data_IF_811358753497
#
_entry.id   IF_811358753497
#
_cell.length_a   1.000
_cell.length_b   1.000
_cell.length_c   1.000
_cell.angle_alpha   90.00
_cell.angle_beta   90.00
_cell.angle_gamma   90.00
#
_symmetry.space_group_name_H-M   'P 1'
#
loop_
_entity.id
_entity.type
_entity.pdbx_description
1 polymer ?
#
# COMPACT_ATOMS: atom_id res chain seq x y z
N UNK A 1 -13.51 -35.59 12.28
CA UNK A 1 -14.00 -35.00 11.32
C UNK A 1 -13.61 -33.44 10.45
N UNK A 2 -12.55 -33.72 9.34
CA UNK A 2 -11.39 -32.91 8.81
C UNK A 2 -12.28 -32.32 8.26
N UNK A 3 -12.79 -30.48 8.43
CA UNK A 3 -12.53 -29.75 6.91
C UNK A 3 -11.80 -29.95 6.04
N UNK A 4 -12.09 -30.63 4.92
CA UNK A 4 -10.78 -30.12 3.39
C UNK A 4 -11.35 -28.80 2.83
N UNK A 5 -10.22 -28.13 3.11
CA UNK A 5 -10.68 -27.14 2.30
C UNK A 5 -9.85 -26.91 1.16
N UNK A 6 -11.15 -27.07 0.07
CA UNK A 6 -10.35 -27.34 -1.82
C UNK A 6 -10.80 -26.08 -2.41
N UNK A 7 -9.65 -25.65 -2.81
CA UNK A 7 -10.00 -24.55 -3.72
C UNK A 7 -9.88 -23.28 -3.18
N UNK A 8 -8.30 -23.08 -3.17
CA UNK A 8 -7.51 -22.22 -3.56
C UNK A 8 -6.28 -22.35 -4.62
N UNK A 9 -6.90 -22.65 -6.09
CA UNK A 9 -6.18 -22.55 -7.13
C UNK A 9 -6.06 -20.70 -7.29
N UNK A 10 -4.50 -20.60 -6.80
CA UNK A 10 -3.98 -19.45 -7.50
C UNK A 10 -4.19 -19.66 -9.35
N UNK A 11 -4.89 -18.98 -9.63
CA UNK A 11 -5.24 -18.62 -10.93
C UNK A 11 -3.82 -17.09 -11.14
N UNK A 12 -3.07 -17.21 -11.91
CA UNK A 12 -2.21 -16.34 -12.33
C UNK A 12 -3.12 -15.25 -13.37
N UNK A 13 -3.92 -14.00 -12.82
CA UNK A 13 -4.89 -13.42 -13.11
C UNK A 13 -3.71 -11.81 -13.48
N UNK A 14 -3.99 -11.82 -14.98
CA UNK A 14 -2.78 -10.70 -15.39
C UNK A 14 -3.96 -9.70 -14.39
N UNK A 15 -3.91 -8.81 -13.68
CA UNK A 15 -4.60 -7.64 -13.00
C UNK A 15 -4.45 -6.37 -13.59
N UNK A 16 -5.33 -6.12 -14.75
CA UNK A 16 -5.30 -4.98 -15.78
C UNK A 16 -6.03 -4.02 -14.71
N UNK A 17 -5.21 -3.16 -13.84
CA UNK A 17 -6.46 -2.07 -13.60
C UNK A 17 -6.05 -0.99 -14.72
N UNK A 18 -7.43 -1.13 -15.34
CA UNK A 18 -8.14 -0.06 -15.89
C UNK A 18 -8.44 1.17 -14.98
N UNK A 19 -7.64 2.44 -14.87
CA UNK A 19 -7.98 3.71 -14.28
C UNK A 19 -7.10 4.42 -13.67
N UNK A 20 -6.09 3.94 -13.28
CA UNK A 20 -5.10 4.53 -12.10
C UNK A 20 -3.78 4.13 -13.01
N UNK A 21 -3.31 5.14 -13.02
CA UNK A 21 -1.80 5.61 -13.86
C UNK A 21 -0.58 5.21 -12.72
N UNK A 22 -0.66 3.84 -12.02
CA UNK A 22 -0.06 3.56 -11.44
C UNK A 22 0.43 2.40 -12.34
N UNK A 23 2.17 2.12 -12.26
CA UNK A 23 2.28 1.36 -13.07
C UNK A 23 2.48 -0.19 -12.36
N UNK A 24 1.54 -0.67 -13.80
CA UNK A 24 0.92 -2.44 -13.35
C UNK A 24 1.76 -2.97 -12.82
N UNK A 25 1.95 -3.55 -11.41
CA UNK A 25 3.03 -4.64 -10.86
C UNK A 25 3.36 -5.50 -11.93
N UNK A 26 4.70 -5.33 -12.10
CA UNK A 26 5.55 -6.31 -12.61
C UNK A 26 4.81 -8.05 -12.47
N UNK A 27 4.58 -9.29 -13.17
CA UNK A 27 4.38 -10.18 -12.91
C UNK A 27 5.23 -11.32 -11.79
N UNK A 28 6.52 -9.84 -11.53
CA UNK A 28 7.70 -10.75 -10.54
C UNK A 28 7.62 -10.10 -9.86
N UNK A 29 6.79 -9.09 -9.14
CA UNK A 29 7.19 -7.94 -8.03
C UNK A 29 5.78 -7.80 -7.85
N UNK A 30 5.58 -8.61 -6.36
CA UNK A 30 4.04 -8.32 -5.21
C UNK A 30 5.19 -7.58 -4.15
N UNK A 31 5.11 -6.60 -4.01
CA UNK A 31 5.14 -5.63 -2.89
C UNK A 31 4.16 -4.87 -1.53
N UNK A 32 4.19 -5.43 -0.93
CA UNK A 32 3.39 -4.71 0.45
C UNK A 32 2.72 -3.64 -0.50
N UNK A 33 3.27 -2.77 -0.87
CA UNK A 33 1.73 -1.61 -1.31
C UNK A 33 1.00 -2.23 -2.25
N UNK A 34 1.18 -3.43 -3.32
CA UNK A 34 1.01 -3.97 -4.24
C UNK A 34 -0.49 -4.85 -3.85
N UNK A 35 -0.25 -5.32 -2.72
CA UNK A 35 -1.02 -6.48 -1.79
C UNK A 35 -1.84 -5.63 -1.14
N UNK A 36 -1.81 -4.21 -0.43
CA UNK A 36 -2.88 -3.25 0.16
C UNK A 36 -3.82 -3.23 -0.91
N UNK A 37 -3.23 -2.28 -2.00
CA UNK A 37 -4.35 -2.13 -3.23
C UNK A 37 -4.75 -3.36 -3.94
N UNK A 38 -4.86 -4.33 -3.98
CA UNK A 38 -5.16 -5.43 -4.36
C UNK A 38 -6.68 -5.97 -3.24
N UNK A 39 -6.26 -5.73 -1.93
CA UNK A 39 -7.12 -6.08 -1.26
C UNK A 39 -7.97 -5.14 -1.36
N UNK A 40 -7.74 -3.99 -1.45
CA UNK A 40 -8.43 -2.69 -1.03
C UNK A 40 -9.95 -2.79 -2.63
N UNK A 41 -9.46 -3.12 -3.07
CA UNK A 41 -10.40 -3.61 -4.88
C UNK A 41 -10.94 -4.98 -4.55
N UNK A 42 -10.47 -5.84 -3.71
CA UNK A 42 -11.42 -7.24 -3.89
C UNK A 42 -12.29 -6.80 -2.35
N UNK A 43 -12.01 -6.22 -1.82
CA UNK A 43 -12.97 -5.93 -0.62
C UNK A 43 -13.53 -4.90 -0.41
N UNK A 44 -14.11 -3.60 -1.31
CA UNK A 44 -14.66 -2.74 -0.96
C UNK A 44 -15.27 -2.63 -2.55
N UNK A 45 -16.26 -1.86 -2.27
CA UNK A 45 -17.39 -1.55 -3.24
C UNK A 45 -17.02 -1.08 -4.22
N UNK A 46 -16.75 -1.86 -5.73
CA UNK A 46 -16.15 -1.03 -7.49
C UNK A 46 -17.01 0.56 -7.43
N UNK A 47 -18.16 0.73 -6.93
CA UNK A 47 -18.84 1.65 -6.94
C UNK A 47 -18.81 2.78 -6.31
N UNK A 48 -18.34 2.81 -5.40
CA UNK A 48 -17.54 3.41 -4.44
C UNK A 48 -16.26 4.07 -4.53
N UNK A 49 -15.55 3.33 -4.98
CA UNK A 49 -13.82 3.31 -5.50
C UNK A 49 -13.97 3.89 -6.42
N UNK A 50 -14.64 3.75 -7.39
CA UNK A 50 -14.77 4.08 -8.48
C UNK A 50 -15.25 5.99 -8.69
N UNK A 51 -15.71 6.50 -7.28
CA UNK A 51 -15.59 7.63 -7.27
C UNK A 51 -14.56 8.45 -6.60
N UNK A 52 -13.36 8.21 -6.66
CA UNK A 52 -12.33 8.44 -5.83
C UNK A 52 -11.03 8.23 -6.77
N UNK A 53 -10.02 8.98 -7.15
CA UNK A 53 -8.88 8.31 -7.42
C UNK A 53 -7.78 8.23 -6.14
N UNK A 54 -7.74 7.12 -5.91
CA UNK A 54 -6.24 6.25 -4.70
C UNK A 54 -5.59 6.05 -5.35
N UNK A 55 -4.58 6.97 -5.43
CA UNK A 55 -2.86 6.41 -5.43
C UNK A 55 -2.23 6.00 -4.52
N UNK A 56 -0.92 5.70 -4.72
CA UNK A 56 -0.49 4.48 -4.08
C UNK A 56 0.92 5.70 -4.03
N UNK A 57 1.20 5.65 -3.43
CA UNK A 57 2.73 6.14 -3.28
C UNK A 57 2.91 7.53 -4.04
N UNK A 58 3.54 7.28 -5.43
CA UNK A 58 3.77 7.77 -6.33
C UNK A 58 2.92 8.49 -7.35
N UNK A 59 2.90 9.85 -6.98
CA UNK A 59 2.16 10.75 -7.95
C UNK A 59 2.37 10.40 -9.16
N UNK A 60 1.46 10.03 -10.79
CA UNK A 60 1.47 10.34 -12.20
C UNK A 60 0.40 11.08 -12.16
N UNK A 61 -0.22 10.63 -12.97
CA UNK A 61 -1.70 11.36 -13.37
C UNK A 61 -2.73 11.63 -12.65
N UNK A 62 -3.08 12.50 -13.18
CA UNK A 62 -4.36 13.28 -11.87
C UNK A 62 -5.78 13.11 -12.71
N UNK A 63 -6.78 12.84 -12.42
CA UNK A 63 -8.17 13.31 -12.88
C UNK A 63 -9.19 14.08 -12.02
N UNK A 64 -10.27 14.21 -12.72
CA UNK A 64 -10.84 15.18 -11.68
C UNK A 64 -11.54 14.94 -10.62
N UNK A 65 -11.72 13.65 -10.65
CA UNK A 65 -12.03 12.99 -9.04
C UNK A 65 -11.46 13.48 -8.11
N UNK A 66 -12.20 13.70 -6.68
CA UNK A 66 -11.47 13.58 -5.17
C UNK A 66 -10.68 12.54 -5.40
N UNK A 67 -9.43 12.66 -4.74
CA UNK A 67 -7.75 12.38 -5.05
C UNK A 67 -7.32 12.33 -3.07
N UNK A 68 -7.23 10.57 -3.24
CA UNK A 68 -6.54 10.29 -1.65
C UNK A 68 -4.79 9.62 -2.17
N UNK A 69 -4.17 10.30 -1.39
CA UNK A 69 -2.71 9.76 -1.50
C UNK A 69 -2.59 9.11 -0.46
N UNK A 70 -2.47 7.34 -0.91
CA UNK A 70 -2.08 6.47 -0.12
C UNK A 70 -0.32 6.13 0.60
N UNK A 71 0.19 7.05 1.39
CA UNK A 71 1.68 6.90 0.97
C UNK A 71 2.02 5.26 1.85
N UNK A 72 2.92 4.93 1.01
CA UNK A 72 3.62 3.97 1.08
C UNK A 72 5.25 3.94 1.69
N UNK A 73 5.58 5.05 1.36
CA UNK A 73 7.07 5.37 0.81
C UNK A 73 7.23 6.05 2.31
N UNK A 74 8.70 5.97 2.92
CA UNK A 74 9.86 7.47 3.47
C UNK A 74 9.18 8.62 3.20
N UNK A 75 9.07 9.43 4.18
CA UNK A 75 9.22 10.87 3.84
C UNK A 75 9.70 11.66 3.42
N UNK A 76 11.28 10.88 3.41
CA UNK A 76 12.29 10.69 2.99
C UNK A 76 12.99 11.00 1.50
N UNK A 77 11.84 9.68 1.04
CA UNK A 77 11.61 9.23 -0.53
C UNK A 77 11.45 10.64 -1.50
N UNK A 78 12.61 10.50 -2.43
CA UNK A 78 12.66 11.79 -3.29
C UNK A 78 11.03 11.91 -4.27
N UNK A 79 10.73 10.67 -4.40
CA UNK A 79 8.88 10.84 -4.72
C UNK A 79 8.58 11.74 -4.02
N UNK A 80 8.10 11.59 -2.24
CA UNK A 80 7.69 12.32 -1.02
C UNK A 80 7.72 13.74 -1.54
N UNK A 81 9.15 14.36 -1.93
CA UNK A 81 9.37 15.59 -1.68
C UNK A 81 8.67 17.06 -2.77
N UNK A 82 7.44 16.52 -3.39
CA UNK A 82 6.98 17.51 -3.81
C UNK A 82 5.58 18.09 -2.93
N UNK A 83 5.41 16.94 -1.65
CA UNK A 83 4.79 17.29 -0.61
C UNK A 83 4.89 18.55 0.54
N UNK A 84 6.33 19.14 0.36
CA UNK A 84 6.65 20.26 1.24
C UNK A 84 5.58 21.62 0.60
N UNK A 85 5.09 21.45 -0.35
CA UNK A 85 4.42 22.51 -1.30
C UNK A 85 3.41 22.38 -1.26
N UNK A 86 2.66 23.85 -0.67
CA UNK A 86 1.27 23.46 -0.18
C UNK A 86 0.08 23.46 -1.71
N UNK A 87 0.66 23.63 -2.72
CA UNK A 87 -0.44 23.30 -3.54
C UNK A 87 -0.67 21.91 -3.97
N UNK A 88 0.93 21.19 -4.02
CA UNK A 88 1.15 20.41 -4.01
C UNK A 88 0.07 19.24 -3.39
N UNK A 89 0.10 19.42 -1.98
CA UNK A 89 -0.86 19.06 -0.81
C UNK A 89 -2.12 18.94 -1.35
N UNK A 90 -2.98 20.23 -1.79
CA UNK A 90 -3.90 20.25 -1.99
C UNK A 90 -4.78 20.22 -3.24
N UNK A 91 -3.84 19.52 -3.73
CA UNK A 91 -4.59 18.35 -5.10
C UNK A 91 -5.76 16.89 -4.33
N UNK A 92 -4.89 16.78 -3.20
CA UNK A 92 -5.68 15.65 -2.66
C UNK A 92 -6.44 16.08 -1.24
N UNK A 93 -7.52 15.43 -1.23
CA UNK A 93 -8.65 15.38 0.13
C UNK A 93 -7.97 15.13 1.55
N UNK A 94 -7.09 13.79 1.11
CA UNK A 94 -6.47 13.60 2.14
C UNK A 94 -5.15 12.55 1.79
N UNK A 95 -4.11 12.76 2.62
CA UNK A 95 -2.68 12.33 2.95
C UNK A 95 -3.26 10.90 3.71
N UNK A 96 -2.72 9.50 3.06
CA UNK A 96 -3.30 8.40 4.18
C UNK A 96 -2.33 7.80 3.99
N UNK A 97 -1.67 7.55 5.50
CA UNK A 97 -0.62 6.86 6.28
C UNK A 97 -0.51 5.57 6.64
N UNK A 98 0.24 4.84 6.84
CA UNK A 98 0.10 2.92 7.19
C UNK A 98 0.20 2.99 8.94
N UNK A 99 0.87 4.24 9.36
CA UNK A 99 1.11 4.31 10.86
C UNK A 99 1.32 5.64 11.23
N UNK A 100 0.76 5.58 12.70
CA UNK A 100 0.83 7.05 13.13
C UNK A 100 2.49 7.77 12.99
N UNK A 101 3.88 6.67 13.16
CA UNK A 101 5.15 6.97 13.10
C UNK A 101 5.20 7.34 11.35
N UNK A 102 4.86 7.25 10.55
CA UNK A 102 5.03 8.01 9.34
C UNK A 102 4.31 8.86 9.40
N UNK A 103 3.13 9.49 9.69
CA UNK A 103 2.43 10.64 9.56
C UNK A 103 3.43 11.49 10.51
N UNK A 104 4.26 11.27 11.60
CA UNK A 104 4.47 12.62 11.96
C UNK A 104 6.08 12.34 11.52
N UNK A 105 6.70 11.87 10.58
CA UNK A 105 7.40 11.86 9.64
C UNK A 105 7.21 12.70 8.75
N UNK A 106 6.43 12.39 7.94
CA UNK A 106 5.48 13.66 6.54
C UNK A 106 5.07 14.87 7.33
N UNK A 107 4.93 15.04 8.68
CA UNK A 107 4.42 16.00 9.32
C UNK A 107 5.98 16.92 9.64
N UNK A 108 7.10 15.77 10.11
CA UNK A 108 8.16 17.12 10.29
C UNK A 108 9.18 17.14 9.53
N UNK A 109 9.20 16.44 8.26
CA UNK A 109 10.25 16.61 7.20
C UNK A 109 9.27 17.30 6.26
N UNK A 110 8.15 16.91 6.05
CA UNK A 110 7.55 18.32 4.78
C UNK A 110 6.46 18.63 4.62
N UNK A 111 6.60 18.95 6.18
CA UNK A 111 5.56 20.14 6.87
C UNK A 111 3.85 19.75 6.19
N UNK A 112 3.01 18.52 6.63
CA UNK A 112 2.02 17.82 6.14
C UNK A 112 1.17 17.81 7.83
N UNK A 113 0.00 18.54 7.52
CA UNK A 113 -0.69 19.25 8.55
C UNK A 113 -1.63 17.95 9.07
N UNK A 114 -1.50 18.12 10.19
CA UNK A 114 -2.68 16.82 10.74
C UNK A 114 -3.62 16.85 10.27
N UNK A 115 -4.73 17.78 9.93
CA UNK A 115 -5.61 18.06 9.34
C UNK A 115 -6.25 17.82 8.13
N UNK A 116 -5.22 17.23 7.28
CA UNK A 116 -5.15 16.53 6.18
C UNK A 116 -4.65 15.28 6.44
N UNK A 117 -3.73 14.40 7.24
CA UNK A 117 -3.41 13.57 7.71
C UNK A 117 -4.70 12.39 7.98
N UNK A 118 -4.64 11.38 7.47
CA UNK A 118 -5.86 10.19 8.11
C UNK A 118 -4.84 8.99 8.35
N UNK A 119 -4.62 8.21 9.35
CA UNK A 119 -3.78 7.12 9.83
C UNK A 119 -5.03 5.64 9.49
N UNK A 120 -4.71 4.63 8.33
CA UNK A 120 -5.23 3.33 7.95
C UNK A 120 -4.29 2.56 7.92
N UNK A 121 -3.62 1.71 9.07
CA UNK A 121 -2.65 0.50 8.89
C UNK A 121 -3.30 -0.38 7.95
N UNK A 122 -2.02 -0.89 7.43
CA UNK A 122 -2.00 -1.86 6.56
C UNK A 122 -2.75 -3.28 7.18
N UNK A 123 -3.99 -3.67 6.74
CA UNK A 123 -4.38 -5.38 7.05
C UNK A 123 -3.74 -5.81 6.48
N UNK A 124 -3.65 -8.00 7.02
CA UNK A 124 -3.22 -9.24 6.16
C UNK A 124 -4.77 -9.93 6.95
N UNK A 125 -4.63 -10.99 6.09
CA UNK A 125 -5.96 -11.86 5.99
C UNK A 125 -5.17 -13.06 7.53
N UNK A 126 -6.15 -13.11 8.06
CA UNK A 126 -5.77 -13.69 9.85
C UNK A 126 -5.04 -15.27 9.11
N UNK A 127 -3.59 -15.07 9.88
CA UNK A 127 -2.74 -16.33 9.71
C UNK A 127 -3.17 -17.22 10.67
N UNK A 128 -3.36 -18.57 9.85
CA UNK A 128 -3.87 -19.91 11.25
C UNK A 128 -2.54 -19.99 11.64
N UNK A 129 -2.54 -20.37 13.13
CA UNK A 129 -1.70 -20.84 14.12
C UNK A 129 -1.11 -22.12 13.70
N UNK A 130 0.20 -22.15 13.34
CA UNK A 130 0.48 -23.59 13.10
C UNK A 130 1.49 -24.03 13.82
N UNK A 131 1.77 -25.17 13.82
CA UNK A 131 2.89 -25.83 15.05
C UNK A 131 4.27 -25.62 14.76
N UNK A 132 5.02 -24.63 15.28
CA UNK A 132 6.16 -24.52 15.19
C UNK A 132 7.00 -25.52 15.06
N UNK A 133 8.14 -25.90 14.31
CA UNK A 133 8.80 -27.18 14.68
C UNK A 133 9.59 -27.04 15.47
N UNK A 134 9.91 -27.73 16.96
CA UNK A 134 10.73 -27.84 17.77
C UNK A 134 12.21 -27.85 17.43
N UNK A 135 13.22 -28.12 18.24
CA UNK A 135 14.73 -28.06 17.66
C UNK A 135 15.36 -27.24 16.82
N UNK A 136 14.31 -26.35 15.77
CA UNK A 136 15.11 -25.88 14.19
C UNK A 136 14.55 -24.32 14.43
N UNK A 137 15.50 -23.56 14.09
CA UNK A 137 15.32 -21.93 14.15
C UNK A 137 15.55 -22.01 12.72
N UNK A 138 14.31 -21.21 12.01
CA UNK A 138 13.75 -20.78 10.69
C UNK A 138 13.90 -19.29 10.33
N UNK A 139 15.00 -18.84 9.41
CA UNK A 139 14.93 -18.02 9.32
C UNK A 139 14.80 -17.36 8.09
N UNK A 140 13.96 -16.87 7.76
CA UNK A 140 13.68 -16.43 6.39
C UNK A 140 14.25 -14.81 6.40
N UNK A 141 14.67 -14.57 5.32
CA UNK A 141 14.99 -13.19 4.60
C UNK A 141 13.78 -12.87 3.10
N UNK A 142 13.52 -12.31 3.28
CA UNK A 142 12.73 -11.87 2.00
C UNK A 142 12.84 -10.52 0.88
N UNK A 143 13.60 -9.87 1.69
CA UNK A 143 13.79 -8.36 0.68
C UNK A 143 14.28 -8.19 -0.43
N UNK A 144 14.55 -7.11 -0.68
CA UNK A 144 15.16 -7.03 -1.60
C UNK A 144 16.51 -6.87 -1.27
N UNK A 145 17.54 -7.59 -2.29
CA UNK A 145 19.10 -8.18 -1.94
C UNK A 145 20.05 -6.31 -1.38
N UNK A 146 19.82 -5.34 -2.10
CA UNK A 146 20.26 -4.16 -1.97
C UNK A 146 19.83 -3.90 -0.43
N UNK A 147 18.92 -4.44 0.42
CA UNK A 147 18.36 -4.23 1.70
C UNK A 147 19.58 -4.83 2.77
N UNK A 148 20.28 -6.03 2.13
CA UNK A 148 21.68 -6.50 3.02
C UNK A 148 21.44 -6.95 4.30
N UNK A 149 21.15 -8.54 4.49
CA UNK A 149 22.00 -8.31 5.43
C UNK A 149 23.38 -8.49 6.23
N UNK A 150 23.57 -7.19 6.44
CA UNK A 150 25.19 -7.14 7.11
C UNK A 150 25.41 -7.41 8.74
#
# INVERSE_FOLDING_TARGET
MALKITGLQQQPGVFSFDGTNDPTPTDNAMGGTELQRKWLYENVDNDLLDKFQIISSRVRDLDDKPKFLWCHDLARDPEAEHLKDKESRDRFEKLIFVSNWQRQEYEYFLGVPPSQSVVLKNAIYPIIDVPKPQGTINIIYHTTPHRGLN
#
